data_IF_172272134160
#
_entry.id   IF_172272134160
#
_cell.length_a   1.000
_cell.length_b   1.000
_cell.length_c   1.000
_cell.angle_alpha   90.00
_cell.angle_beta   90.00
_cell.angle_gamma   90.00
#
_symmetry.space_group_name_H-M   'P 1'
#
loop_
_entity.id
_entity.type
_entity.pdbx_description
1 polymer ?
#
# COMPACT_ATOMS: atom_id res chain seq x y z
N UNK A 1 -11.67 -14.20 17.03
CA UNK A 1 -11.34 -13.59 18.72
C UNK A 1 -10.15 -12.52 18.70
N UNK A 2 -11.05 -11.63 19.62
CA UNK A 2 -10.06 -10.29 19.48
C UNK A 2 -10.52 -9.66 20.88
N UNK A 3 -9.82 -8.55 21.16
CA UNK A 3 -10.12 -7.46 22.45
C UNK A 3 -11.51 -6.92 22.33
N UNK A 4 -12.13 -6.44 23.09
CA UNK A 4 -13.73 -5.72 23.15
C UNK A 4 -13.75 -4.20 23.30
N UNK A 5 -12.00 -3.85 22.98
CA UNK A 5 -11.85 -2.37 23.31
C UNK A 5 -10.37 -2.01 23.77
N UNK A 6 -10.29 -0.80 23.28
CA UNK A 6 -8.54 -0.36 23.85
C UNK A 6 -8.52 -0.57 25.07
N UNK A 7 -7.17 -0.27 25.81
CA UNK A 7 -6.35 -0.26 26.88
C UNK A 7 -5.85 0.50 27.55
N UNK A 8 -5.79 1.59 27.85
CA UNK A 8 -4.20 2.63 28.07
C UNK A 8 -3.69 2.55 29.22
N UNK A 9 -2.53 2.13 29.37
CA UNK A 9 -1.99 2.29 30.35
C UNK A 9 -0.99 3.88 31.33
N UNK A 10 -0.37 4.14 29.61
CA UNK A 10 0.76 5.68 29.89
C UNK A 10 0.26 6.17 28.77
N UNK A 11 1.25 6.93 28.00
CA UNK A 11 1.15 7.94 27.06
C UNK A 11 1.64 6.82 26.23
N UNK A 12 1.89 7.00 25.17
CA UNK A 12 2.63 6.30 23.42
C UNK A 12 3.97 7.10 22.88
N UNK A 13 5.08 7.37 22.67
CA UNK A 13 5.50 6.20 23.32
C UNK A 13 5.62 6.32 25.06
N UNK A 14 5.57 5.22 25.89
CA UNK A 14 5.32 5.13 27.10
C UNK A 14 7.27 4.91 27.67
N UNK A 15 7.65 4.67 28.88
CA UNK A 15 9.17 4.57 29.52
C UNK A 15 9.56 3.18 28.64
N UNK A 16 8.99 2.40 28.63
CA UNK A 16 9.95 1.43 28.14
C UNK A 16 9.84 1.08 26.57
N UNK A 17 9.07 1.78 26.16
CA UNK A 17 9.48 2.26 24.47
C UNK A 17 10.85 3.17 24.56
N UNK A 18 10.35 4.38 25.27
CA UNK A 18 11.47 5.21 25.34
C UNK A 18 12.97 4.31 25.35
N UNK A 19 13.04 3.93 26.61
CA UNK A 19 14.74 3.22 26.61
C UNK A 19 14.98 1.92 25.14
N UNK A 20 13.66 0.97 25.03
CA UNK A 20 14.44 0.18 23.49
C UNK A 20 14.39 1.38 22.55
N UNK A 21 14.06 2.41 21.98
CA UNK A 21 14.51 3.26 21.21
C UNK A 21 16.22 4.15 21.76
N UNK A 22 16.03 4.24 22.46
CA UNK A 22 17.38 4.64 23.09
C UNK A 22 18.80 3.61 22.27
N UNK A 23 18.30 2.43 23.25
CA UNK A 23 19.10 1.57 22.27
C UNK A 23 19.57 0.92 21.25
N UNK A 24 18.10 1.16 20.14
CA UNK A 24 18.24 0.83 19.48
C UNK A 24 18.75 1.99 18.00
N UNK A 25 18.71 3.56 18.81
CA UNK A 25 19.27 4.65 17.82
C UNK A 25 20.91 4.57 18.30
N UNK A 26 21.81 3.70 18.82
CA UNK A 26 22.93 3.56 18.99
C UNK A 26 23.51 2.74 17.59
N UNK A 27 22.76 1.79 17.09
CA UNK A 27 23.03 1.27 15.64
C UNK A 27 22.22 1.44 14.66
N UNK A 28 21.17 1.72 14.51
CA UNK A 28 20.45 2.69 13.42
C UNK A 28 19.84 4.16 14.06
N UNK A 29 19.52 4.96 13.12
CA UNK A 29 18.05 5.38 13.20
C UNK A 29 16.99 5.52 13.73
N UNK A 30 16.70 6.26 14.59
CA UNK A 30 15.28 5.43 15.00
C UNK A 30 13.86 6.47 14.37
N UNK A 31 14.39 7.56 14.33
CA UNK A 31 13.45 9.27 13.96
C UNK A 31 12.20 8.34 13.59
N UNK A 32 11.98 7.13 12.87
CA UNK A 32 10.47 6.71 12.15
C UNK A 32 9.86 5.58 13.07
N UNK A 33 10.89 5.50 14.60
CA UNK A 33 9.89 4.67 15.14
C UNK A 33 8.77 5.76 16.23
N UNK A 34 7.87 4.76 15.91
CA UNK A 34 6.98 5.27 16.68
C UNK A 34 6.54 4.81 18.55
N UNK A 35 6.49 3.05 18.56
CA UNK A 35 6.53 2.78 19.98
C UNK A 35 7.03 1.24 19.63
N UNK A 36 7.24 0.48 20.89
CA UNK A 36 8.19 -0.81 20.42
C UNK A 36 6.89 -1.70 20.77
N UNK A 37 6.51 -2.49 20.18
CA UNK A 37 5.30 -3.49 20.15
C UNK A 37 5.79 -4.88 20.73
N UNK A 38 4.45 -5.39 21.57
CA UNK A 38 4.63 -6.68 21.88
C UNK A 38 2.85 -7.33 21.09
N UNK A 39 4.11 -8.02 20.18
CA UNK A 39 3.28 -9.11 19.03
C UNK A 39 2.48 -10.32 19.12
N UNK A 40 3.21 -10.70 20.41
CA UNK A 40 2.65 -12.21 21.24
C UNK A 40 1.17 -11.74 22.09
N UNK A 41 0.95 -10.24 22.58
CA UNK A 41 -0.13 -9.99 23.54
C UNK A 41 -1.25 -9.55 22.04
N UNK A 42 -0.75 -9.19 20.93
CA UNK A 42 -1.18 -8.39 19.66
C UNK A 42 -2.35 -9.19 19.64
N UNK A 43 -3.80 -9.46 19.20
CA UNK A 43 -4.73 -9.87 18.33
C UNK A 43 -5.84 -8.96 17.89
N UNK A 44 -6.14 -9.87 16.92
CA UNK A 44 -7.36 -9.46 15.92
C UNK A 44 -7.13 -7.99 15.53
N UNK A 45 -7.55 -7.02 15.43
CA UNK A 45 -7.83 -5.82 15.29
C UNK A 45 -6.91 -4.85 16.33
N UNK A 46 -6.24 -5.15 17.30
CA UNK A 46 -5.25 -4.84 18.29
C UNK A 46 -3.81 -4.77 18.63
N UNK A 47 -2.96 -4.21 18.63
CA UNK A 47 -1.52 -3.60 18.65
C UNK A 47 -1.62 -3.26 19.87
N UNK A 48 -1.03 -4.61 21.04
CA UNK A 48 -0.49 -4.14 22.23
C UNK A 48 1.13 -3.43 21.92
N UNK A 49 2.08 -2.51 22.75
CA UNK A 49 2.82 -2.01 22.90
C UNK A 49 3.59 -2.69 24.26
N UNK A 50 4.91 -2.28 24.31
CA UNK A 50 5.86 -2.37 25.33
C UNK A 50 5.37 -2.34 26.47
N UNK A 51 4.63 -0.99 26.83
CA UNK A 51 4.02 -0.24 28.03
C UNK A 51 2.56 -0.90 28.62
N UNK A 52 2.26 -1.97 27.61
CA UNK A 52 0.74 -2.90 27.91
C UNK A 52 -0.33 -1.87 27.74
N UNK A 53 -0.06 -1.18 26.62
CA UNK A 53 -1.01 -0.04 25.76
C UNK A 53 -1.53 -0.97 25.17
N UNK A 54 -3.11 -1.15 24.76
CA UNK A 54 -3.90 -1.82 24.02
C UNK A 54 -4.49 -0.69 23.06
N UNK A 55 -4.00 -0.69 21.84
CA UNK A 55 -4.75 -0.12 20.83
C UNK A 55 -5.85 -0.39 19.61
N UNK A 56 -6.40 -0.25 18.87
CA UNK A 56 -7.03 -0.61 17.97
C UNK A 56 -6.30 -0.05 16.80
N UNK A 57 -6.11 -0.44 16.18
CA UNK A 57 -5.11 -0.79 14.81
C UNK A 57 -5.68 -0.38 13.37
N UNK A 58 -5.64 0.82 13.20
CA UNK A 58 -6.43 1.33 11.60
C UNK A 58 -5.47 1.95 10.82
N UNK A 59 -4.22 1.07 10.93
CA UNK A 59 -3.16 1.51 9.71
C UNK A 59 -2.11 -0.44 9.54
N UNK A 60 -2.48 -0.80 10.30
CA UNK A 60 -2.31 -2.40 10.19
C UNK A 60 -0.77 -2.79 9.81
N UNK A 61 0.75 -2.05 9.98
CA UNK A 61 1.97 -2.11 10.05
C UNK A 61 1.90 -1.24 8.29
N UNK A 62 1.89 -0.54 8.25
CA UNK A 62 1.21 -0.12 6.77
C UNK A 62 0.80 -0.69 5.38
N UNK A 63 -0.56 -1.43 5.87
CA UNK A 63 -1.85 -2.11 5.16
C UNK A 63 -1.39 -3.50 4.87
N UNK A 64 -0.32 -4.35 6.03
CA UNK A 64 0.45 -5.56 5.48
C UNK A 64 0.13 -6.57 6.15
N UNK A 65 -1.05 -6.33 7.45
CA UNK A 65 -1.28 -7.15 8.09
C UNK A 65 -2.77 -7.60 7.45
N UNK A 66 -3.32 -8.82 7.24
CA UNK A 66 -4.24 -8.92 6.16
C UNK A 66 -5.88 -9.39 7.23
N UNK A 67 -5.35 -10.11 7.83
CA UNK A 67 -6.65 -10.58 8.79
C UNK A 67 -6.29 -10.66 10.82
N UNK A 68 -5.58 -9.64 10.80
CA UNK A 68 -5.41 -9.19 12.05
C UNK A 68 -4.38 -9.98 13.25
N UNK A 69 -3.85 -9.23 14.15
CA UNK A 69 -2.68 -9.85 14.89
C UNK A 69 -2.60 -11.40 15.40
N UNK A 70 -1.90 -12.45 15.14
CA UNK A 70 -2.63 -13.98 16.45
C UNK A 70 -3.73 -14.55 15.72
N UNK A 71 -3.88 -14.59 14.21
CA UNK A 71 -5.50 -15.09 13.74
C UNK A 71 -4.77 -16.76 14.16
N UNK A 72 -5.80 -17.39 14.52
CA UNK A 72 -5.98 -19.09 15.40
C UNK A 72 -5.18 -19.75 13.52
N UNK A 73 -5.77 -19.56 12.86
CA UNK A 73 -5.80 -20.24 11.30
C UNK A 73 -4.31 -20.04 10.76
N UNK A 74 -3.49 -19.18 11.40
CA UNK A 74 -2.00 -18.58 11.31
C UNK A 74 -1.56 -19.67 11.79
N UNK A 75 -1.64 -19.05 13.56
CA UNK A 75 -1.50 -20.04 14.34
C UNK A 75 -1.56 -21.47 14.16
N UNK A 76 -2.33 -21.98 13.47
CA UNK A 76 -2.82 -23.53 13.50
C UNK A 76 -1.67 -23.96 12.10
N UNK A 77 -1.38 -23.15 11.29
CA UNK A 77 -0.31 -23.41 10.23
C UNK A 77 1.10 -23.45 10.63
N UNK A 78 1.61 -22.49 11.40
CA UNK A 78 2.32 -22.49 12.25
C UNK A 78 3.03 -23.51 13.12
N UNK A 79 2.14 -24.18 13.72
CA UNK A 79 2.01 -25.19 14.91
C UNK A 79 1.70 -26.78 14.56
N UNK A 80 1.76 -26.82 13.08
CA UNK A 80 1.41 -28.59 12.10
C UNK A 80 2.85 -28.53 11.76
N UNK A 81 3.37 -29.21 12.49
CA UNK A 81 4.60 -30.33 12.40
C UNK A 81 5.28 -30.70 11.02
N UNK A 82 4.32 -30.85 10.32
CA UNK A 82 4.12 -31.12 8.58
C UNK A 82 4.86 -30.21 7.87
N UNK A 83 4.63 -28.61 8.58
CA UNK A 83 4.88 -27.33 7.66
C UNK A 83 6.43 -27.08 8.03
N UNK A 84 7.06 -28.01 9.24
CA UNK A 84 8.65 -27.44 9.89
C UNK A 84 9.45 -27.64 8.70
N UNK A 85 9.19 -28.13 7.69
CA UNK A 85 10.66 -28.60 6.42
C UNK A 85 10.69 -26.75 5.60
N UNK A 86 9.18 -26.69 5.56
CA UNK A 86 8.25 -25.49 5.04
C UNK A 86 9.55 -24.30 5.67
N UNK A 87 9.58 -23.78 6.54
CA UNK A 87 10.03 -22.81 7.59
C UNK A 87 11.43 -22.89 7.49
N UNK A 88 12.23 -23.84 7.94
CA UNK A 88 13.41 -24.07 7.68
C UNK A 88 14.12 -24.34 6.86
N UNK A 89 14.07 -24.69 5.36
CA UNK A 89 14.81 -25.15 4.25
C UNK A 89 13.80 -23.93 3.72
N UNK A 90 14.89 -22.68 3.14
CA UNK A 90 14.77 -21.76 1.88
C UNK A 90 15.13 -22.23 0.69
N UNK A 91 14.54 -22.90 -0.13
CA UNK A 91 14.93 -23.14 -1.40
C UNK A 91 14.97 -22.11 -2.92
N UNK A 92 16.14 -22.39 -3.15
CA UNK A 92 16.39 -21.83 -4.92
C UNK A 92 14.65 -21.66 -5.49
N UNK A 93 13.93 -20.99 -5.37
CA UNK A 93 12.42 -21.47 -6.67
C UNK A 93 12.82 -21.37 -7.53
N UNK A 94 13.49 -20.49 -8.78
CA UNK A 94 13.81 -20.38 -9.54
C UNK A 94 14.74 -21.90 -10.61
N UNK A 95 15.11 -22.78 -9.25
CA UNK A 95 16.13 -23.79 -10.00
C UNK A 95 15.39 -25.05 -9.18
N UNK A 96 15.56 -25.15 -7.60
CA UNK A 96 15.16 -26.34 -6.97
C UNK A 96 13.64 -25.93 -6.20
N UNK A 97 12.48 -25.54 -6.79
CA UNK A 97 11.14 -25.84 -6.14
C UNK A 97 11.24 -26.66 -5.34
N UNK A 98 10.27 -26.62 -4.23
CA UNK A 98 9.86 -27.63 -3.55
C UNK A 98 8.50 -28.62 -4.31
N UNK A 99 8.51 -29.68 -4.01
CA UNK A 99 7.16 -30.66 -4.85
C UNK A 99 6.04 -30.02 -4.75
N UNK A 100 5.70 -29.52 -3.40
CA UNK A 100 3.92 -28.50 -3.48
C UNK A 100 3.95 -27.12 -3.66
N UNK A 101 4.93 -26.80 -4.48
CA UNK A 101 4.71 -25.15 -5.20
C UNK A 101 3.89 -24.91 -6.16
N UNK A 102 3.74 -25.74 -7.49
CA UNK A 102 2.92 -25.51 -8.01
C UNK A 102 1.68 -25.21 -7.72
N UNK A 103 1.27 -26.31 -6.86
CA UNK A 103 -0.27 -26.52 -5.73
C UNK A 103 -0.24 -25.12 -5.75
N UNK A 104 0.51 -24.83 -4.41
CA UNK A 104 0.19 -23.35 -3.88
C UNK A 104 0.03 -22.38 -4.58
N UNK A 105 0.58 -22.23 -5.46
CA UNK A 105 0.54 -21.21 -6.03
C UNK A 105 -0.67 -21.28 -6.99
N UNK A 106 -1.17 -22.40 -7.43
CA UNK A 106 -2.74 -22.55 -7.88
C UNK A 106 -3.79 -21.97 -6.78
N UNK A 107 -3.48 -22.54 -5.32
CA UNK A 107 -4.48 -22.31 -4.73
C UNK A 107 -4.25 -20.82 -4.05
N UNK A 108 -3.20 -20.60 -3.86
CA UNK A 108 -3.02 -19.31 -3.62
C UNK A 108 -3.17 -18.33 -4.74
N UNK A 109 -1.93 -17.39 -5.34
CA UNK A 109 -2.12 -16.46 -5.64
C UNK A 109 -2.95 -17.40 -7.23
N UNK A 110 -3.53 -17.93 -7.95
CA UNK A 110 -3.57 -17.93 -9.12
C UNK A 110 -5.01 -17.99 -8.81
N UNK A 111 -5.65 -18.13 -7.63
CA UNK A 111 -6.87 -18.58 -7.34
C UNK A 111 -7.52 -17.28 -7.10
N UNK A 112 -6.71 -15.88 -7.53
CA UNK A 112 -7.31 -14.78 -7.18
C UNK A 112 -6.53 -14.02 -8.53
N UNK A 113 -6.09 -14.44 -9.31
CA UNK A 113 -5.63 -14.29 -10.95
C UNK A 113 -6.48 -12.90 -11.74
N UNK A 114 -5.94 -11.84 -11.98
CA UNK A 114 -6.35 -10.82 -12.72
C UNK A 114 -7.26 -11.49 -14.07
N UNK A 115 -8.39 -10.77 -14.33
CA UNK A 115 -8.70 -11.65 -15.94
C UNK A 115 -7.80 -11.03 -17.21
N UNK A 116 -7.67 -11.71 -17.84
CA UNK A 116 -6.33 -12.11 -18.68
C UNK A 116 -5.22 -12.42 -18.62
N UNK A 117 -4.86 -12.58 -16.77
CA UNK A 117 -3.91 -13.01 -16.55
C UNK A 117 -3.04 -14.21 -16.21
N UNK A 118 -3.03 -15.38 -16.93
CA UNK A 118 -2.70 -16.59 -16.55
C UNK A 118 -1.25 -17.01 -16.42
N UNK A 119 -0.25 -16.39 -16.05
CA UNK A 119 1.08 -16.45 -15.54
C UNK A 119 1.23 -15.59 -14.37
N UNK A 120 1.92 -16.44 -13.54
CA UNK A 120 2.65 -15.30 -12.05
C UNK A 120 4.03 -15.40 -12.22
N UNK A 121 4.56 -14.66 -11.66
CA UNK A 121 6.03 -14.38 -10.88
C UNK A 121 6.05 -14.11 -9.78
N UNK A 122 6.78 -14.93 -8.64
CA UNK A 122 6.33 -14.39 -7.76
C UNK A 122 7.80 -13.84 -7.02
N UNK A 123 8.00 -13.01 -6.06
CA UNK A 123 8.66 -11.71 -5.12
C UNK A 123 8.79 -11.59 -4.14
N UNK A 124 9.65 -11.10 -3.51
CA UNK A 124 9.97 -10.95 -1.73
C UNK A 124 9.14 -10.22 -1.27
N UNK A 125 8.98 -8.87 -2.22
CA UNK A 125 8.55 -7.61 -1.63
C UNK A 125 8.21 -6.71 -2.47
N UNK A 126 7.44 -5.29 -2.91
CA UNK A 126 6.50 -4.51 -3.94
C UNK A 126 8.04 -3.78 -4.86
N UNK A 127 9.40 -3.75 -3.73
CA UNK A 127 10.15 -3.01 -4.90
C UNK A 127 10.47 -3.86 -5.99
N UNK A 128 10.85 -5.12 -5.28
CA UNK A 128 11.32 -6.27 -6.41
C UNK A 128 10.05 -6.40 -7.24
N UNK A 129 9.30 -6.42 -6.93
CA UNK A 129 8.26 -6.86 -7.66
C UNK A 129 7.86 -5.90 -8.80
N UNK A 130 8.12 -4.84 -8.71
CA UNK A 130 8.22 -3.21 -9.80
C UNK A 130 9.50 -3.25 -10.29
N UNK A 131 10.63 -3.28 -10.15
CA UNK A 131 11.75 -3.67 -11.17
C UNK A 131 11.74 -5.01 -11.46
N UNK A 132 11.26 -5.56 -11.13
CA UNK A 132 11.54 -7.25 -12.34
C UNK A 132 10.08 -7.32 -13.47
N UNK A 133 9.19 -6.35 -12.60
CA UNK A 133 8.13 -5.68 -13.95
C UNK A 133 8.86 -4.97 -15.01
N UNK A 134 9.06 -4.23 -14.57
CA UNK A 134 9.91 -2.62 -15.51
C UNK A 134 10.49 -3.60 -16.65
N UNK A 135 11.53 -4.36 -15.91
CA UNK A 135 12.65 -5.57 -16.82
C UNK A 135 11.78 -6.22 -17.86
N UNK A 136 10.50 -6.66 -17.62
CA UNK A 136 9.64 -7.73 -18.15
C UNK A 136 9.01 -6.44 -19.58
N UNK A 137 8.97 -5.42 -19.09
CA UNK A 137 8.56 -4.49 -20.04
C UNK A 137 9.81 -4.11 -20.98
N UNK A 138 10.85 -3.91 -20.55
CA UNK A 138 11.80 -3.55 -21.41
C UNK A 138 12.32 -4.64 -22.57
N UNK A 139 12.53 -5.69 -21.40
CA UNK A 139 12.37 -7.42 -22.71
C UNK A 139 11.64 -7.23 -23.53
N UNK A 140 10.35 -7.58 -23.45
CA UNK A 140 9.13 -7.40 -23.96
C UNK A 140 9.00 -6.55 -24.97
N UNK A 141 9.30 -4.95 -25.08
CA UNK A 141 9.56 -4.08 -25.79
C UNK A 141 10.29 -4.33 -26.86
N UNK A 142 11.73 -4.85 -26.40
CA UNK A 142 12.63 -5.40 -27.18
C UNK A 142 12.66 -6.67 -27.98
N UNK A 143 11.74 -7.72 -27.58
CA UNK A 143 11.62 -8.78 -28.07
C UNK A 143 10.84 -8.46 -29.45
N UNK A 144 9.73 -7.36 -29.07
CA UNK A 144 8.92 -7.12 -30.08
C UNK A 144 9.27 -6.58 -31.41
N UNK A 145 10.54 -5.67 -30.88
CA UNK A 145 11.52 -4.89 -31.96
C UNK A 145 12.52 -5.79 -32.64
N UNK A 146 12.45 -7.32 -32.09
CA UNK A 146 13.56 -7.89 -33.09
C UNK A 146 15.45 -7.47 -32.78
N UNK A 147 15.39 -6.96 -32.10
CA UNK A 147 16.71 -6.37 -31.19
C UNK A 147 17.62 -7.36 -30.27
N UNK A 148 18.17 -7.66 -30.84
CA UNK A 148 19.17 -8.98 -29.71
C UNK A 148 20.16 -7.95 -29.60
N UNK A 149 21.43 -8.07 -28.40
CA UNK A 149 22.39 -7.39 -28.12
C UNK A 149 22.91 -7.75 -27.02
N UNK A 150 24.03 -8.27 -26.65
CA UNK A 150 24.59 -8.78 -25.58
C UNK A 150 25.66 -7.70 -25.26
N UNK A 151 25.68 -6.34 -25.69
CA UNK A 151 26.87 -5.41 -25.01
C UNK A 151 25.90 -4.62 -24.04
N UNK A 152 26.85 -4.36 -22.90
CA UNK A 152 26.33 -3.68 -22.02
C UNK A 152 26.01 -1.49 -22.75
N UNK A 153 26.03 -1.59 -23.43
CA UNK A 153 25.99 -0.20 -23.96
C UNK A 153 25.05 -0.42 -24.89
N UNK A 154 24.61 0.91 -25.90
CA UNK A 154 23.49 0.93 -27.00
C UNK A 154 24.13 0.08 -27.98
N UNK A 155 23.47 -0.88 -28.69
CA UNK A 155 21.90 -1.18 -28.69
C UNK A 155 21.49 -2.64 -27.48
N UNK A 156 22.54 -2.73 -26.69
CA UNK A 156 22.20 -4.09 -25.87
C UNK A 156 21.40 -3.06 -24.65
N UNK A 157 22.10 -2.11 -24.33
CA UNK A 157 21.38 -1.43 -22.89
C UNK A 157 20.67 -0.48 -23.64
N UNK A 158 19.35 -0.63 -23.90
CA UNK A 158 18.46 0.96 -24.61
C UNK A 158 18.11 1.53 -23.29
N UNK A 159 18.30 3.06 -24.27
CA UNK A 159 17.49 4.23 -23.81
C UNK A 159 15.98 4.71 -23.56
N UNK A 160 15.54 3.07 -22.80
CA UNK A 160 13.77 3.12 -23.05
C UNK A 160 13.69 3.79 -21.61
N UNK A 161 12.55 3.97 -21.94
CA UNK A 161 11.84 5.06 -20.42
C UNK A 161 10.64 4.32 -20.15
N UNK A 162 9.67 4.83 -18.51
CA UNK A 162 8.62 3.99 -17.95
C UNK A 162 8.05 5.92 -17.78
N UNK A 163 6.49 5.64 -17.90
CA UNK A 163 5.53 6.89 -17.59
C UNK A 163 5.28 6.13 -16.01
N UNK A 164 5.71 7.54 -15.51
CA UNK A 164 5.12 7.35 -14.35
C UNK A 164 3.80 8.55 -14.05
N UNK A 165 3.63 8.84 -12.48
CA UNK A 165 2.74 10.04 -12.12
C UNK A 165 3.40 10.41 -10.84
N UNK A 166 2.96 11.62 -11.02
CA UNK A 166 2.56 12.50 -9.82
C UNK A 166 2.09 12.25 -8.62
N UNK A 167 2.40 12.34 -7.55
CA UNK A 167 1.92 11.68 -6.74
C UNK A 167 2.28 10.10 -6.19
N UNK A 168 2.55 9.15 -7.61
CA UNK A 168 2.85 7.78 -7.24
C UNK A 168 3.96 7.06 -6.16
N UNK A 169 3.62 6.21 -5.82
CA UNK A 169 4.56 6.12 -4.98
C UNK A 169 4.97 3.98 -4.95
N UNK A 170 6.38 3.69 -5.59
CA UNK A 170 6.15 2.42 -6.32
C UNK A 170 7.99 2.02 -5.81
N UNK A 171 8.47 2.35 -4.97
CA UNK A 171 9.30 1.79 -4.30
C UNK A 171 10.61 2.56 -3.70
N UNK A 172 11.55 2.29 -3.38
CA UNK A 172 12.36 3.00 -2.98
C UNK A 172 14.04 2.29 -3.87
N UNK A 173 14.00 1.13 -4.51
CA UNK A 173 15.07 0.66 -5.29
C UNK A 173 15.44 1.50 -6.35
N UNK A 174 16.65 1.77 -7.25
CA UNK A 174 16.89 3.14 -7.47
C UNK A 174 15.57 2.77 -8.72
N UNK A 175 15.48 2.11 -9.74
CA UNK A 175 14.30 1.68 -10.70
C UNK A 175 12.93 2.27 -10.45
N UNK A 176 12.87 1.88 -8.95
CA UNK A 176 11.18 2.08 -8.17
C UNK A 176 11.07 3.11 -8.01
N UNK A 177 12.39 3.86 -7.84
CA UNK A 177 12.58 5.46 -6.83
C UNK A 177 12.51 6.44 -8.24
N UNK A 178 13.10 6.32 -9.23
CA UNK A 178 12.74 7.03 -10.42
C UNK A 178 11.27 7.05 -10.98
N UNK A 179 10.30 6.12 -10.41
CA UNK A 179 8.85 6.09 -10.53
C UNK A 179 8.01 6.45 -9.61
N UNK A 180 9.02 6.89 -8.15
CA UNK A 180 8.32 7.65 -7.15
C UNK A 180 7.97 9.04 -7.01
N UNK A 181 7.27 9.49 -6.42
CA UNK A 181 6.56 11.23 -6.60
C UNK A 181 6.29 11.62 -5.71
N UNK A 182 6.46 10.93 -4.59
CA UNK A 182 5.68 11.75 -3.22
C UNK A 182 6.26 12.88 -2.49
N UNK A 183 7.63 12.73 -1.75
CA UNK A 183 8.02 13.57 -1.07
C UNK A 183 9.63 13.69 -0.80
N UNK A 184 9.98 14.72 -1.14
CA UNK A 184 11.26 15.07 -1.35
C UNK A 184 12.16 14.58 -1.06
N UNK A 185 11.99 14.14 0.60
CA UNK A 185 12.98 13.53 1.63
C UNK A 185 13.23 11.75 1.12
N UNK A 186 12.40 11.59 0.38
CA UNK A 186 12.30 10.09 -0.29
C UNK A 186 13.47 10.37 -1.92
N UNK A 187 13.81 11.49 -2.31
CA UNK A 187 14.06 11.32 -3.36
C UNK A 187 15.81 11.72 -3.78
N UNK A 188 16.15 13.25 -2.89
CA UNK A 188 17.09 14.15 -2.24
C UNK A 188 17.97 13.26 -2.08
N UNK A 189 19.47 13.75 -2.93
CA UNK A 189 21.00 13.23 -2.87
C UNK A 189 20.90 12.08 -3.39
N UNK A 190 19.76 11.10 -4.04
CA UNK A 190 19.63 10.22 -4.81
C UNK A 190 19.79 10.19 -6.37
N UNK A 191 20.54 9.35 -7.35
CA UNK A 191 20.29 9.33 -8.28
C UNK A 191 19.15 8.55 -9.09
N UNK A 192 18.77 9.33 -9.67
CA UNK A 192 17.48 8.75 -10.95
C UNK A 192 17.69 8.61 -12.93
N UNK A 193 16.47 8.66 -12.58
CA UNK A 193 16.37 8.32 -14.15
C UNK A 193 15.48 9.24 -14.78
N UNK A 194 15.87 10.00 -15.98
CA UNK A 194 15.15 11.14 -17.05
C UNK A 194 14.13 10.13 -17.28
N UNK A 195 12.99 9.83 -16.68
CA UNK A 195 11.78 9.27 -17.40
C UNK A 195 10.14 10.16 -17.22
N UNK A 196 9.28 10.01 -18.15
CA UNK A 196 8.29 10.90 -18.12
C UNK A 196 7.79 11.01 -17.36
N UNK A 197 6.92 12.18 -16.74
CA UNK A 197 6.70 12.08 -15.01
C UNK A 197 4.85 12.78 -15.67
N UNK A 198 3.48 11.69 -15.67
CA UNK A 198 2.35 12.49 -16.01
C UNK A 198 1.92 13.42 -14.72
N UNK A 199 1.11 14.25 -14.85
CA UNK A 199 0.21 14.45 -13.52
C UNK A 199 -0.68 13.36 -13.56
N UNK A 200 -1.10 13.30 -11.93
CA UNK A 200 -2.29 13.10 -11.38
C UNK A 200 -3.59 13.25 -11.09
N UNK A 201 -4.66 12.91 -11.68
CA UNK A 201 -5.63 13.96 -11.66
C UNK A 201 -5.96 14.52 -9.67
N UNK A 202 -6.24 15.91 -9.53
CA UNK A 202 -6.74 16.65 -7.96
C UNK A 202 -7.88 16.52 -7.94
N UNK A 203 -8.89 15.65 -7.86
CA UNK A 203 -10.09 16.03 -7.57
C UNK A 203 -10.77 17.10 -6.67
N UNK A 204 -11.82 17.27 -6.56
CA UNK A 204 -12.35 18.46 -5.70
C UNK A 204 -13.48 17.53 -5.08
N UNK A 205 -13.52 18.08 -4.13
CA UNK A 205 -14.96 17.50 -3.19
C UNK A 205 -15.86 18.42 -2.24
N UNK A 206 -17.22 18.13 -1.94
CA UNK A 206 -17.30 16.53 -2.63
C UNK A 206 -17.82 16.41 -3.87
N UNK A 207 -17.87 15.71 -4.16
CA UNK A 207 -17.83 14.67 -5.70
C UNK A 207 -18.61 15.29 -6.63
N UNK A 208 -20.06 14.78 -6.11
CA UNK A 208 -20.97 15.55 -6.11
C UNK A 208 -21.40 17.25 -7.32
N UNK A 209 -20.75 17.75 -6.08
CA UNK A 209 -20.79 19.46 -6.45
C UNK A 209 -19.47 19.60 -7.85
N UNK A 210 -18.64 18.54 -7.94
CA UNK A 210 -17.49 19.37 -8.72
C UNK A 210 -17.60 17.98 -10.03
N UNK A 211 -18.41 17.18 -10.25
CA UNK A 211 -18.61 16.56 -11.61
C UNK A 211 -17.57 16.73 -13.07
N UNK A 212 -18.18 18.32 -13.18
CA UNK A 212 -17.55 18.80 -14.43
C UNK A 212 -16.05 19.21 -14.01
N UNK A 213 -15.98 19.68 -13.39
CA UNK A 213 -14.64 20.37 -12.93
C UNK A 213 -13.73 19.06 -12.52
N UNK A 214 -14.22 17.86 -11.80
CA UNK A 214 -13.65 16.27 -12.15
C UNK A 214 -13.03 15.84 -13.53
N UNK A 215 -13.88 15.83 -14.02
CA UNK A 215 -14.15 15.40 -15.57
C UNK A 215 -13.12 15.70 -16.31
N UNK A 216 -12.85 17.44 -15.80
CA UNK A 216 -11.84 17.82 -16.80
C UNK A 216 -10.85 17.73 -16.30
N UNK A 217 -10.23 17.52 -15.29
CA UNK A 217 -9.13 17.38 -15.02
C UNK A 217 -8.33 16.30 -15.39
N UNK A 218 -9.42 15.19 -14.96
CA UNK A 218 -8.90 14.07 -15.33
C UNK A 218 -8.68 14.01 -17.15
N UNK A 219 -9.42 14.73 -18.07
CA UNK A 219 -9.58 14.22 -19.39
C UNK A 219 -8.19 15.33 -19.35
N UNK A 220 -7.24 16.22 -18.81
CA UNK A 220 -6.05 16.30 -19.06
C UNK A 220 -5.14 16.16 -18.99
N UNK A 221 -5.13 15.34 -17.58
CA UNK A 221 -4.04 14.19 -17.22
C UNK A 221 -4.21 13.15 -17.82
N UNK A 222 -4.99 12.53 -18.76
CA UNK A 222 -5.14 11.69 -19.87
C UNK A 222 -4.49 12.45 -21.03
N UNK A 223 -4.41 13.38 -21.59
CA UNK A 223 -3.86 14.35 -22.88
C UNK A 223 -2.43 14.18 -22.51
N UNK A 224 -1.94 14.87 -21.10
CA UNK A 224 -0.60 15.39 -20.90
C UNK A 224 0.23 14.02 -20.96
N UNK A 225 -0.82 12.88 -20.65
CA UNK A 225 -0.21 11.16 -20.17
C UNK A 225 0.10 10.81 -21.86
N UNK A 226 -0.77 11.29 -22.82
CA UNK A 226 -0.64 10.56 -24.23
C UNK A 226 0.11 11.70 -24.66
N UNK A 227 0.63 12.67 -24.60
CA UNK A 227 1.46 13.78 -25.64
C UNK A 227 3.23 13.56 -24.60
N UNK A 228 3.23 13.06 -23.34
CA UNK A 228 4.73 12.76 -22.76
C UNK A 228 4.93 11.12 -23.92
N UNK A 229 3.58 10.22 -24.05
CA UNK A 229 4.01 8.95 -24.60
C UNK A 229 4.85 9.81 -26.21
N UNK A 230 4.16 10.52 -26.96
CA UNK A 230 4.60 11.15 -28.26
C UNK A 230 5.60 11.87 -28.27
N UNK A 231 6.28 12.71 -27.24
CA UNK A 231 6.67 13.63 -26.98
C UNK A 231 8.32 12.23 -27.25
N UNK A 232 8.36 11.48 -25.91
CA UNK A 232 9.41 10.70 -25.69
C UNK A 232 9.53 9.58 -26.53
N UNK A 233 8.85 9.46 -27.17
CA UNK A 233 8.80 8.62 -28.52
C UNK A 233 9.45 8.95 -29.09
N UNK A 234 8.98 10.74 -29.81
CA UNK A 234 9.70 11.07 -30.90
C UNK A 234 10.79 11.15 -30.39
N UNK A 235 11.71 11.31 -29.13
CA UNK A 235 13.20 11.93 -28.88
C UNK A 235 13.96 10.59 -29.19
N UNK A 236 13.33 9.60 -29.59
CA UNK A 236 14.10 8.05 -29.79
C UNK A 236 14.02 7.26 -28.57
N UNK A 237 13.62 7.76 -27.50
CA UNK A 237 13.75 7.29 -26.15
C UNK A 237 12.35 6.86 -25.78
N UNK A 238 11.62 5.74 -25.75
CA UNK A 238 10.35 5.28 -26.31
C UNK A 238 10.47 4.78 -25.03
N UNK A 239 9.02 4.89 -24.61
CA UNK A 239 8.25 4.67 -23.20
C UNK A 239 7.35 3.98 -23.36
N UNK A 240 8.06 2.60 -22.99
CA UNK A 240 7.91 1.40 -23.10
C UNK A 240 6.48 0.83 -22.23
N UNK A 241 6.62 1.24 -21.35
CA UNK A 241 5.38 1.00 -20.27
C UNK A 241 4.86 2.34 -19.48
N UNK A 242 3.69 2.04 -18.61
CA UNK A 242 3.26 2.83 -17.51
C UNK A 242 3.21 2.08 -16.27
N UNK A 243 3.19 2.56 -15.67
CA UNK A 243 3.00 2.26 -13.69
C UNK A 243 2.16 3.31 -13.40
N UNK A 244 1.40 3.04 -12.51
CA UNK A 244 0.05 3.39 -11.77
C UNK A 244 -0.18 2.63 -10.85
N UNK A 245 -1.11 3.22 -9.56
CA UNK A 245 -1.44 2.54 -8.83
C UNK A 245 -3.09 3.18 -8.77
N UNK A 246 -4.15 2.23 -8.48
CA UNK A 246 -5.46 2.30 -8.07
C UNK A 246 -5.94 3.38 -7.72
N UNK A 247 -5.34 3.42 -6.37
CA UNK A 247 -5.59 4.81 -5.52
C UNK A 247 -3.94 4.84 -5.28
N UNK A 248 -3.32 6.48 -5.51
CA UNK A 248 -1.74 6.76 -4.55
C UNK A 248 -2.31 6.76 -3.00
N UNK A 249 -1.32 5.90 -2.67
CA UNK A 249 -1.34 5.54 -1.05
C UNK A 249 -0.68 6.45 -0.39
N UNK A 250 0.90 7.09 -0.53
CA UNK A 250 1.61 7.06 0.11
C UNK A 250 1.76 9.06 -0.43
N UNK A 251 1.22 8.98 -1.37
CA UNK A 251 1.26 10.52 -1.89
C UNK A 251 -0.32 11.33 -1.64
N UNK A 252 -1.03 10.99 -1.09
CA UNK A 252 -2.26 11.30 0.15
C UNK A 252 -3.55 10.61 -0.45
N UNK A 253 -3.50 9.41 -0.31
CA UNK A 253 -5.15 8.80 -1.05
C UNK A 253 -5.67 9.66 -1.85
N UNK A 254 -4.62 9.81 -3.25
CA UNK A 254 -5.62 10.15 -4.36
C UNK A 254 -6.16 8.91 -5.16
N UNK A 255 -7.34 9.15 -5.43
CA UNK A 255 -8.36 8.75 -5.86
C UNK A 255 -9.04 9.32 -7.33
N UNK A 256 -8.46 8.90 -8.58
CA UNK A 256 -9.25 8.91 -9.87
C UNK A 256 -10.42 7.81 -10.30
N UNK A 257 -11.62 8.48 -10.80
CA UNK A 257 -12.75 7.64 -12.04
C UNK A 257 -12.48 6.89 -12.07
N UNK A 258 -13.17 5.42 -12.04
CA UNK A 258 -13.16 4.03 -12.99
C UNK A 258 -13.03 4.39 -14.63
N UNK A 259 -13.45 5.47 -14.99
CA UNK A 259 -13.29 5.92 -16.37
C UNK A 259 -11.97 6.03 -17.03
N UNK A 260 -11.60 7.41 -16.00
CA UNK A 260 -9.75 7.81 -15.90
C UNK A 260 -8.97 6.26 -16.22
N UNK A 261 -9.28 5.44 -15.59
CA UNK A 261 -8.54 4.68 -15.70
C UNK A 261 -8.93 3.60 -16.90
N UNK A 262 -9.55 2.92 -17.62
CA UNK A 262 -10.06 2.53 -18.34
C UNK A 262 -9.94 3.24 -19.89
N UNK A 263 -9.83 4.60 -19.51
CA UNK A 263 -9.01 5.42 -20.87
C UNK A 263 -7.54 5.26 -20.56
N UNK A 264 -6.74 5.83 -19.13
CA UNK A 264 -5.70 5.02 -19.72
C UNK A 264 -5.05 3.66 -20.06
N UNK A 265 -5.80 2.62 -19.66
CA UNK A 265 -6.03 1.69 -20.36
C UNK A 265 -6.02 1.40 -21.93
N UNK A 266 -7.24 2.40 -22.16
CA UNK A 266 -7.04 2.43 -23.69
C UNK A 266 -5.82 2.59 -24.76
N UNK A 267 -5.28 3.69 -23.75
CA UNK A 267 -3.64 4.32 -24.82
C UNK A 267 -2.92 3.40 -24.30
N UNK A 268 -2.84 2.40 -23.49
CA UNK A 268 -1.86 1.21 -23.25
C UNK A 268 -1.46 0.00 -23.98
N UNK A 269 -2.19 -0.18 -24.99
CA UNK A 269 -2.26 -1.66 -25.23
C UNK A 269 -1.04 -2.52 -25.79
N UNK A 270 -0.54 -3.51 -25.20
CA UNK A 270 0.01 -4.74 -25.32
C UNK A 270 0.83 -5.90 -24.43
N UNK A 271 0.84 -6.88 -24.01
CA UNK A 271 1.49 -7.87 -23.14
C UNK A 271 2.69 -8.18 -22.61
N UNK A 272 3.62 -9.42 -21.85
CA UNK A 272 5.11 -9.17 -21.21
C UNK A 272 5.30 -10.72 -21.24
N UNK A 273 6.78 -10.65 -19.98
CA UNK A 273 7.57 -11.78 -19.30
C UNK A 273 8.51 -11.61 -18.57
N UNK A 274 8.98 -12.11 -17.46
CA UNK A 274 10.07 -11.98 -16.33
C UNK A 274 10.48 -13.33 -15.83
N UNK A 275 11.52 -13.00 -14.91
CA UNK A 275 12.63 -14.07 -14.22
C UNK A 275 13.33 -13.14 -12.77
N UNK A 276 13.88 -13.56 -11.95
CA UNK A 276 15.09 -13.55 -10.84
C UNK A 276 15.44 -14.90 -10.07
N UNK A 277 16.23 -14.38 -9.15
CA UNK A 277 16.83 -15.54 -8.22
C UNK A 277 16.01 -16.10 -7.39
N UNK A 278 15.43 -15.51 -6.23
CA UNK A 278 14.64 -16.00 -5.74
C UNK A 278 12.88 -16.23 -6.05
N UNK A 279 12.63 -14.85 -6.54
CA UNK A 279 11.29 -15.46 -7.26
C UNK A 279 10.27 -15.48 -5.80
N UNK A 280 10.53 -14.39 -5.30
CA UNK A 280 9.03 -14.65 -3.74
C UNK A 280 9.54 -15.40 -2.64
N UNK A 281 8.99 -15.76 -1.88
CA UNK A 281 8.75 -16.57 -0.69
C UNK A 281 7.93 -17.80 -0.01
N UNK A 282 8.24 -19.37 -0.29
CA UNK A 282 7.30 -20.40 -0.22
C UNK A 282 6.86 -20.34 0.78
N UNK A 283 7.53 -19.79 1.76
CA UNK A 283 6.22 -19.84 3.36
C UNK A 283 5.52 -18.57 3.15
N UNK A 284 5.89 -17.56 2.49
CA UNK A 284 4.40 -16.42 2.43
C UNK A 284 3.36 -16.99 1.46
N UNK A 285 3.75 -18.38 0.70
CA UNK A 285 2.40 -18.67 -0.14
C UNK A 285 1.53 -19.11 0.29
N UNK A 286 2.16 -20.26 1.64
CA UNK A 286 1.38 -21.06 2.29
C UNK A 286 0.52 -19.97 3.24
N UNK A 287 0.88 -19.03 3.97
CA UNK A 287 0.53 -18.28 5.01
C UNK A 287 -0.43 -17.92 3.87
N UNK A 288 -0.22 -17.35 2.65
CA UNK A 288 -1.42 -16.63 1.86
C UNK A 288 -2.46 -17.76 1.28
N UNK A 289 -1.90 -17.97 0.58
CA UNK A 289 -2.97 -19.38 1.01
C UNK A 289 -3.99 -19.39 2.21
N UNK A 290 -3.78 -19.97 3.10
CA UNK A 290 -4.90 -20.03 4.38
C UNK A 290 -5.44 -18.65 4.39
N UNK A 291 -5.15 -17.37 4.64
CA UNK A 291 -5.45 -15.69 4.21
C UNK A 291 -6.52 -15.89 3.32
N UNK A 292 -6.50 -16.54 1.95
CA UNK A 292 -7.39 -16.67 0.69
C UNK A 292 -8.36 -17.23 0.95
N UNK A 293 -8.42 -18.35 1.64
CA UNK A 293 -9.30 -18.68 2.56
C UNK A 293 -9.96 -18.59 3.37
N UNK A 294 -9.66 -17.54 4.34
CA UNK A 294 -10.20 -16.95 5.17
C UNK A 294 -11.14 -16.22 4.86
N UNK A 295 -10.31 -15.49 3.80
CA UNK A 295 -11.10 -14.16 3.04
C UNK A 295 -12.44 -14.90 2.50
N UNK A 296 -12.43 -16.23 1.70
CA UNK A 296 -13.02 -16.61 1.24
C UNK A 296 -14.86 -16.39 1.85
N UNK A 297 -13.97 -17.80 3.12
CA UNK A 297 -14.95 -18.57 3.99
C UNK A 297 -15.96 -17.36 4.76
N UNK A 298 -15.27 -16.55 4.80
CA UNK A 298 -15.71 -15.36 6.09
C UNK A 298 -16.10 -14.31 5.21
N UNK A 299 -15.77 -13.95 3.86
CA UNK A 299 -16.66 -13.17 3.31
C UNK A 299 -16.27 -12.04 3.60
N UNK A 300 -14.93 -11.52 3.80
CA UNK A 300 -14.20 -10.53 4.45
C UNK A 300 -14.19 -9.34 3.37
N UNK A 301 -14.63 -9.57 2.03
CA UNK A 301 -14.83 -8.58 0.99
C UNK A 301 -16.26 -7.79 1.25
N UNK A 302 -17.24 -8.21 1.44
CA UNK A 302 -18.86 -8.06 1.90
C UNK A 302 -18.25 -7.29 2.93
N UNK A 303 -17.52 -7.41 4.42
CA UNK A 303 -17.24 -7.20 5.46
C UNK A 303 -16.27 -6.27 5.41
N UNK A 304 -15.13 -5.99 4.12
CA UNK A 304 -14.75 -4.38 4.14
C UNK A 304 -15.73 -3.74 3.23
N UNK A 305 -16.50 -3.95 2.49
CA UNK A 305 -17.40 -2.76 2.07
C UNK A 305 -18.86 -2.16 3.06
N UNK A 306 -19.10 -3.03 4.08
CA UNK A 306 -20.15 -2.59 5.32
C UNK A 306 -19.36 -1.72 6.02
N UNK A 307 -18.16 -2.29 6.89
CA UNK A 307 -17.41 -1.31 7.70
C UNK A 307 -16.84 -0.26 7.16
N UNK A 308 -16.60 -0.16 5.82
CA UNK A 308 -15.89 0.54 5.12
C UNK A 308 -16.97 1.73 4.72
N UNK A 309 -18.27 1.63 4.41
CA UNK A 309 -19.27 2.66 4.42
C UNK A 309 -19.67 2.91 5.72
N UNK A 310 -19.74 2.55 7.07
CA UNK A 310 -19.96 2.93 8.50
C UNK A 310 -18.88 4.01 8.99
N UNK A 311 -17.38 3.79 8.35
CA UNK A 311 -16.72 4.57 8.24
C UNK A 311 -16.26 5.94 7.38
N UNK A 312 -16.81 5.64 6.19
CA UNK A 312 -16.79 6.62 5.47
C UNK A 312 -18.03 8.14 6.11
N UNK A 313 -19.04 7.25 5.91
CA UNK A 313 -20.55 7.96 6.52
C UNK A 313 -20.00 9.11 7.59
N UNK A 314 -19.48 8.07 9.00
CA UNK A 314 -19.01 8.21 10.23
C UNK A 314 -17.54 10.20 9.83
N UNK A 315 -16.97 9.55 8.44
CA UNK A 315 -16.06 10.57 8.52
C UNK A 315 -16.66 11.73 7.67
N UNK A 316 -17.67 11.82 6.68
CA UNK A 316 -18.59 12.97 6.32
C UNK A 316 -19.48 13.19 7.48
N UNK A 317 -19.64 12.89 8.44
CA UNK A 317 -20.79 13.18 9.64
C UNK A 317 -19.39 14.54 10.57
N UNK A 318 -18.19 13.60 10.90
CA UNK A 318 -17.03 14.67 11.27
C UNK A 318 -16.47 15.89 10.73
N UNK A 319 -16.50 15.44 9.14
CA UNK A 319 -15.75 16.94 8.83
C UNK A 319 -17.41 17.95 8.62
N UNK A 320 -18.50 17.46 8.36
CA UNK A 320 -19.55 18.49 8.91
C UNK A 320 -19.45 19.27 9.89
N UNK A 321 -19.65 18.30 10.77
CA UNK A 321 -18.82 18.86 12.62
C UNK A 321 -17.81 19.76 12.82
N UNK A 322 -16.80 19.32 11.85
CA UNK A 322 -15.32 20.77 12.22
C UNK A 322 -15.11 20.61 11.15
N UNK A 323 -15.85 21.21 10.15
CA UNK A 323 -15.23 21.88 8.44
C UNK A 323 -13.91 23.17 8.98
N UNK A 324 -13.31 23.53 10.10
CA UNK A 324 -12.73 24.46 9.89
C UNK A 324 -11.17 23.49 9.75
N UNK A 325 -11.48 22.04 10.46
CA UNK A 325 -10.48 21.26 10.55
C UNK A 325 -9.84 19.90 9.83
N UNK A 326 -11.53 19.83 8.92
CA UNK A 326 -11.30 18.40 8.56
C UNK A 326 -12.40 18.66 7.07
N UNK A 327 -11.57 18.22 5.64
CA UNK A 327 -11.83 18.32 4.54
C UNK A 327 -11.79 16.75 3.77
N UNK A 328 -12.29 16.77 2.37
CA UNK A 328 -12.40 15.91 1.56
C UNK A 328 -12.14 14.49 2.04
N UNK A 329 -12.73 14.00 2.45
CA UNK A 329 -13.20 12.83 3.43
C UNK A 329 -13.73 11.67 1.81
N UNK A 330 -12.93 10.65 2.20
CA UNK A 330 -13.10 10.20 0.60
C UNK A 330 -12.30 8.52 0.69
N UNK A 331 -13.01 7.63 -0.02
CA UNK A 331 -12.43 6.19 0.41
C UNK A 331 -13.34 5.31 -0.67
N UNK A 332 -12.93 3.85 -0.45
CA UNK A 332 -13.74 2.96 -1.08
C UNK A 332 -13.16 1.84 -0.18
N UNK A 333 -14.40 1.10 0.22
CA UNK A 333 -14.67 -0.14 1.04
C UNK A 333 -13.69 0.75 2.47
N UNK A 334 -13.07 0.12 3.19
CA UNK A 334 -12.03 0.53 4.69
C UNK A 334 -10.83 1.61 4.36
N UNK A 335 -10.88 1.41 2.89
CA UNK A 335 -9.37 2.37 2.21
C UNK A 335 -10.06 3.72 1.61
N UNK A 336 -10.06 4.42 3.40
CA UNK A 336 -10.52 5.71 3.45
C UNK A 336 -9.31 7.16 4.08
N UNK A 337 -9.83 8.25 3.27
CA UNK A 337 -8.90 9.05 3.83
C UNK A 337 -9.74 10.71 4.69
N UNK A 338 -9.37 11.47 5.09
CA UNK A 338 -9.30 12.36 5.33
C UNK A 338 -8.05 13.73 5.17
N UNK A 339 -8.59 14.78 4.88
CA UNK A 339 -7.29 16.06 5.12
C UNK A 339 -7.55 16.54 6.37
N UNK A 340 -6.64 16.69 6.68
CA UNK A 340 -6.51 18.34 7.76
C UNK A 340 -6.43 19.54 7.73
N UNK A 341 -6.50 20.59 8.18
CA UNK A 341 -5.99 22.07 7.88
C UNK A 341 -4.71 21.70 7.26
N UNK A 342 -3.76 21.26 8.42
CA UNK A 342 -2.38 21.32 8.35
C UNK A 342 -1.37 20.15 8.65
N UNK A 343 -0.32 20.50 8.27
CA UNK A 343 0.64 18.99 8.65
C UNK A 343 0.92 18.96 10.14
N UNK A 344 0.96 20.05 10.58
CA UNK A 344 1.09 19.85 12.27
C UNK A 344 -0.13 19.99 12.84
N UNK A 345 -1.11 20.28 12.40
CA UNK A 345 -2.81 19.72 13.13
C UNK A 345 -2.50 18.03 13.06
N UNK A 346 -2.35 17.83 11.63
CA UNK A 346 -2.44 16.65 11.52
C UNK A 346 -1.88 15.26 12.23
N UNK A 347 -0.63 15.99 12.80
CA UNK A 347 0.81 15.01 13.51
C UNK A 347 0.26 15.04 14.80
N UNK A 348 -0.17 16.43 15.36
CA UNK A 348 -1.18 16.16 16.89
C UNK A 348 -2.33 15.53 16.99
N UNK A 349 -3.29 15.55 15.93
CA UNK A 349 -4.34 14.68 15.87
C UNK A 349 -3.92 13.02 15.60
N UNK A 350 -2.51 13.06 14.95
CA UNK A 350 -2.26 11.23 15.37
C UNK A 350 -1.83 10.92 16.33
N UNK A 351 -1.16 11.92 17.36
CA UNK A 351 -0.89 11.67 18.57
C UNK A 351 -1.95 11.12 19.69
N UNK A 352 -2.87 12.41 19.64
CA UNK A 352 -4.02 12.54 20.38
C UNK A 352 -5.12 10.99 20.57
N UNK A 353 -5.21 10.87 19.27
CA UNK A 353 -6.21 9.46 18.87
C UNK A 353 -5.22 8.11 19.07
N UNK A 354 -3.92 7.82 19.04
CA UNK A 354 -3.15 6.81 19.60
C UNK A 354 -2.93 6.80 21.41
N UNK A 355 -3.11 8.25 21.99
CA UNK A 355 -2.83 8.33 23.00
C UNK A 355 -4.37 7.79 23.82
N UNK A 356 -5.56 7.91 23.03
CA UNK A 356 -6.74 7.52 23.29
C UNK A 356 -7.08 5.97 22.65
N UNK A 357 -6.14 5.53 22.27
CA UNK A 357 -5.76 4.04 21.92
C UNK A 357 -6.34 3.66 20.51
N UNK A 358 -6.19 4.30 19.65
CA UNK A 358 -6.18 4.40 18.45
C UNK A 358 -4.83 4.74 17.34
N UNK A 359 -4.60 3.56 16.93
CA UNK A 359 -3.40 3.66 15.62
C UNK A 359 -3.65 4.30 14.05
N UNK A 360 -3.67 5.43 13.74
CA UNK A 360 -3.61 6.02 12.70
C UNK A 360 -2.65 5.95 12.02
N UNK A 361 -2.43 6.04 10.33
CA UNK A 361 -1.76 6.77 9.73
C UNK A 361 -1.35 7.70 8.92
N UNK A 362 0.00 8.67 8.60
CA UNK A 362 -0.36 9.87 7.78
C UNK A 362 0.21 9.56 6.43
N UNK A 363 -0.31 10.69 5.63
CA UNK A 363 -0.28 10.30 3.96
C UNK A 363 -0.14 11.74 3.80
N UNK A 364 0.57 12.23 2.32
CA UNK A 364 0.76 12.83 2.02
C UNK A 364 1.28 14.17 2.66
N UNK A 365 1.04 15.70 2.56
CA UNK A 365 1.20 16.84 3.41
C UNK A 365 0.66 16.39 4.71
N UNK A 366 -0.48 16.83 4.82
CA UNK A 366 -1.94 16.96 5.86
C UNK A 366 -2.91 15.80 5.58
N UNK A 367 -3.29 15.20 5.53
CA UNK A 367 -3.90 13.93 5.24
C UNK A 367 -3.90 12.35 6.05
N UNK A 368 -5.17 11.62 6.65
CA UNK A 368 -5.25 11.09 8.06
C UNK A 368 -5.57 10.07 7.07
N UNK A 369 -5.24 8.59 7.01
CA UNK A 369 -5.78 7.37 6.38
C UNK A 369 -5.84 6.55 7.03
N UNK A 370 -7.13 5.87 6.88
CA UNK A 370 -7.50 4.41 7.54
C UNK A 370 -7.23 3.28 6.65
N UNK A 371 -6.19 2.06 7.28
CA UNK A 371 -6.27 0.73 6.75
C UNK A 371 -5.94 -0.12 7.78
N UNK A 372 -7.57 -0.47 8.08
CA UNK A 372 -7.72 -1.62 8.99
C UNK A 372 -7.33 -3.05 8.24
N UNK A 373 -7.07 -4.16 9.31
CA UNK A 373 -7.29 -5.47 8.91
C UNK A 373 -8.73 -5.86 7.87
N UNK A 374 -8.94 -6.82 7.49
CA UNK A 374 -10.06 -7.10 6.71
C UNK A 374 -10.98 -7.94 7.79
N UNK A 375 -10.67 -8.22 8.79
CA UNK A 375 -11.64 -8.67 9.87
C UNK A 375 -11.90 -7.43 10.65
N UNK A 376 -11.75 -6.16 9.99
CA UNK A 376 -12.54 -5.12 11.01
C UNK A 376 -14.02 -4.87 10.60
N UNK A 377 -14.84 -4.74 11.50
CA UNK A 377 -16.02 -4.59 11.56
C UNK A 377 -17.00 -3.51 11.89
N UNK A 378 -18.08 -3.31 11.53
CA UNK A 378 -18.98 -1.97 11.82
C UNK A 378 -18.63 -1.19 13.29
N UNK A 379 -18.69 -2.39 14.29
CA UNK A 379 -18.36 -2.08 15.74
C UNK A 379 -17.67 -1.25 16.06
N UNK A 380 -16.27 -1.81 15.53
CA UNK A 380 -14.79 -1.17 14.77
C UNK A 380 -14.78 0.15 14.76
N UNK A 381 -15.51 0.43 13.83
CA UNK A 381 -15.71 1.54 13.21
C UNK A 381 -16.08 2.24 13.69
N UNK A 382 -17.60 2.45 14.12
CA UNK A 382 -17.83 3.24 15.73
C UNK A 382 -17.16 3.31 16.45
N UNK A 383 -16.36 2.26 17.30
CA UNK A 383 -16.01 2.31 18.08
C UNK A 383 -14.04 3.46 17.89
N UNK A 384 -13.73 3.91 16.71
CA UNK A 384 -12.41 4.18 15.89
C UNK A 384 -13.26 5.88 15.47
N UNK A 385 -14.74 6.44 15.62
CA UNK A 385 -15.10 7.36 15.15
C UNK A 385 -15.20 8.08 16.49
N UNK A 386 -16.24 7.41 17.51
CA UNK A 386 -16.23 8.12 18.60
C UNK A 386 -15.25 8.55 19.37
N UNK A 387 -13.66 7.47 19.62
CA UNK A 387 -12.64 7.94 19.77
C UNK A 387 -11.84 9.23 18.79
N UNK A 388 -11.97 9.31 17.46
CA UNK A 388 -11.64 10.34 16.76
C UNK A 388 -12.08 11.26 16.80
N UNK A 389 -13.55 11.43 16.95
CA UNK A 389 -14.14 12.74 17.60
C UNK A 389 -13.83 13.32 18.46
N UNK A 390 -13.46 12.33 19.92
CA UNK A 390 -12.57 12.96 20.75
C UNK A 390 -11.58 13.56 20.57
N UNK A 391 -10.88 12.54 19.92
CA UNK A 391 -9.12 13.81 19.75
C UNK A 391 -9.82 14.42 19.01
N UNK A 392 -10.32 15.23 18.16
CA UNK A 392 -10.47 16.16 17.25
C UNK A 392 -11.23 17.28 17.95
N UNK A 393 -11.87 17.33 19.28
CA UNK A 393 -13.10 18.00 20.15
C UNK A 393 -11.62 18.94 21.13
N UNK A 394 -10.62 17.83 21.47
CA UNK A 394 -9.33 18.57 22.29
C UNK A 394 -8.42 19.41 21.18
N UNK A 395 -8.44 19.60 20.11
CA UNK A 395 -8.22 20.57 19.11
C UNK A 395 -9.13 21.71 19.48
N UNK A 396 -8.70 22.27 20.09
CA UNK A 396 -9.45 24.05 20.21
C UNK A 396 -8.94 24.80 19.40
#
# INVERSE_FOLDING_TARGET
>A
VEFDGPCMKTEVPGPRSKILAQQLESIQSVVQVNFFCDYEESKGNYLVDVDGNRMLDVYTQIASIPIGYNHPALTKVMTDPKNMGTFVNRPALGMMPPEQFSEKLVNGLMAVAPKGFSRVQTMACGSCSNENAYKAIFIWYRVRAGVLSFFFQVPGCPDLTLLSFMGGFHGRTLGCLATTHTKAIQKLDVPSFDWPIAPFPQLRYPLDQFERENAREEARCLEEAEDLIVKWNQKGRHVAGVVIEPIQAEGGDNHASFDFYRKLRGITKKPFRIFNTWLGDHTKNLLLTEVIKVIKTENLLDQAKRSGKVMLEGLYDLQDKYPHLLSKARGIGTFCAIDVKDEDTRNLLLLKARNKGVVLGGCGTQSIRFRPALVFKEHHAHLFLDIFNDAIAELK
#
